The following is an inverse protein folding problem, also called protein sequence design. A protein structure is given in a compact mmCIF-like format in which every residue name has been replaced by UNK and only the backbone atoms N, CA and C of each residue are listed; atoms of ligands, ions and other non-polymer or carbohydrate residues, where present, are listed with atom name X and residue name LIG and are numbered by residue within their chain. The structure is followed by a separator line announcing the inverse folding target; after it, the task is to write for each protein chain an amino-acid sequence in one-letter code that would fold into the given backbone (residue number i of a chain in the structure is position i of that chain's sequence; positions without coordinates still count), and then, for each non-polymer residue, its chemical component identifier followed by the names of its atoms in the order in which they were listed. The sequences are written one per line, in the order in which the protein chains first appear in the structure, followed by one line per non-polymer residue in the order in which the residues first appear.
data_IF_554855590943
#
_entry.id   IF_554855590943
#
_cell.length_a   1.000
_cell.length_b   1.000
_cell.length_c   1.000
_cell.angle_alpha   90.00
_cell.angle_beta   90.00
_cell.angle_gamma   90.00
#
_symmetry.space_group_name_H-M   'P 1'
#
loop_
_entity.id
_entity.type
_entity.pdbx_description
1 polymer ?
#
# COMPACT_ATOMS: atom_id res chain seq x y z
N UNK A 1 56.62 -4.40 -53.51
CA UNK A 1 55.79 -4.38 -54.48
C UNK A 1 56.83 -5.31 -55.79
N UNK A 2 55.76 -6.23 -56.45
CA UNK A 2 54.36 -6.84 -56.03
C UNK A 2 53.80 -7.13 -54.22
N UNK A 3 52.91 -7.47 -54.54
CA UNK A 3 51.62 -7.78 -55.13
C UNK A 3 50.73 -7.40 -54.30
N UNK A 4 49.31 -7.44 -54.58
CA UNK A 4 48.32 -7.69 -53.94
C UNK A 4 46.87 -8.76 -54.50
N UNK A 5 46.84 -9.74 -54.20
CA UNK A 5 45.92 -10.79 -54.19
C UNK A 5 45.77 -11.83 -53.45
N UNK A 6 43.82 -11.55 -53.12
CA UNK A 6 43.48 -12.68 -52.19
C UNK A 6 43.41 -12.99 -51.20
N UNK A 7 42.31 -12.80 -50.07
CA UNK A 7 41.53 -13.89 -49.22
C UNK A 7 40.67 -12.93 -48.94
N UNK A 8 39.39 -13.48 -49.23
CA UNK A 8 38.06 -12.84 -48.98
C UNK A 8 37.97 -13.34 -47.04
N UNK A 9 37.59 -12.49 -45.81
CA UNK A 9 36.59 -13.15 -44.99
C UNK A 9 35.45 -12.55 -45.32
N UNK A 10 34.52 -13.66 -45.43
CA UNK A 10 33.05 -12.81 -45.38
C UNK A 10 33.05 -12.56 -43.73
N UNK A 11 32.39 -11.57 -43.13
CA UNK A 11 32.00 -11.03 -41.98
C UNK A 11 30.69 -11.39 -41.77
N UNK A 12 30.18 -12.86 -41.60
CA UNK A 12 29.03 -13.16 -41.14
C UNK A 12 28.69 -13.04 -39.62
N UNK A 13 27.50 -11.80 -39.82
CA UNK A 13 27.06 -11.32 -38.35
C UNK A 13 26.20 -12.74 -37.73
N UNK A 14 26.82 -13.22 -36.64
CA UNK A 14 26.45 -14.84 -36.38
C UNK A 14 25.41 -13.71 -35.47
N UNK A 15 24.32 -14.04 -35.50
CA UNK A 15 22.76 -13.80 -34.70
C UNK A 15 23.15 -13.66 -33.45
N UNK A 16 23.23 -12.29 -32.65
CA UNK A 16 22.83 -12.80 -31.31
C UNK A 16 21.65 -12.65 -31.25
N UNK A 17 20.93 -14.71 -30.61
CA UNK A 17 19.46 -14.57 -30.12
C UNK A 17 19.52 -14.04 -28.96
N UNK A 18 18.63 -13.01 -28.79
CA UNK A 18 18.12 -12.60 -27.18
C UNK A 18 17.44 -13.65 -26.90
N UNK A 19 17.97 -14.18 -25.51
CA UNK A 19 17.32 -14.83 -24.95
C UNK A 19 16.47 -13.72 -23.96
N UNK A 20 15.51 -13.91 -24.51
CA UNK A 20 14.34 -12.71 -23.76
C UNK A 20 14.10 -13.34 -22.41
N UNK A 21 15.24 -13.21 -21.12
CA UNK A 21 14.84 -14.03 -19.96
C UNK A 21 13.49 -12.79 -19.74
N UNK A 22 12.57 -13.57 -19.59
CA UNK A 22 11.15 -13.21 -19.23
C UNK A 22 11.07 -12.89 -17.84
N UNK A 23 10.76 -11.12 -17.91
CA UNK A 23 10.45 -10.27 -16.67
C UNK A 23 9.31 -10.68 -15.68
N UNK A 24 9.16 -11.82 -15.40
CA UNK A 24 8.24 -13.14 -14.50
C UNK A 24 8.75 -11.83 -12.94
N UNK A 25 7.51 -11.27 -12.83
CA UNK A 25 6.86 -11.68 -11.80
C UNK A 25 6.30 -13.23 -11.01
N UNK A 26 6.77 -13.52 -9.47
CA UNK A 26 6.24 -13.91 -9.23
C UNK A 26 4.62 -13.83 -8.54
N UNK A 27 3.14 -14.82 -8.57
CA UNK A 27 2.12 -14.36 -8.01
C UNK A 27 1.60 -15.63 -7.31
N UNK A 28 1.77 -15.11 -5.73
CA UNK A 28 0.97 -16.33 -5.20
C UNK A 28 -0.15 -15.71 -4.62
N UNK A 29 -1.16 -16.81 -5.01
CA UNK A 29 -2.73 -16.37 -4.42
C UNK A 29 -2.67 -17.88 -3.35
N UNK A 30 -4.01 -17.44 -2.37
CA UNK A 30 -4.47 -18.13 -1.55
C UNK A 30 -5.58 -19.33 -2.51
N UNK A 31 -5.23 -20.90 -1.93
CA UNK A 31 -6.26 -21.78 -2.38
C UNK A 31 -5.93 -21.76 -3.79
N UNK A 32 -5.34 -21.98 -4.74
CA UNK A 32 -5.25 -22.54 -6.01
C UNK A 32 -5.48 -22.17 -7.07
N UNK A 33 -6.84 -20.93 -7.03
CA UNK A 33 -6.67 -19.75 -7.87
C UNK A 33 -5.96 -19.34 -8.54
N UNK A 34 -6.23 -19.11 -10.34
CA UNK A 34 -5.21 -18.65 -11.00
C UNK A 34 -4.52 -17.12 -10.29
N UNK A 35 -3.41 -16.62 -10.68
CA UNK A 35 -2.85 -15.77 -10.73
C UNK A 35 -4.34 -14.39 -11.16
N UNK A 36 -4.75 -13.66 -10.50
CA UNK A 36 -6.30 -12.76 -10.74
C UNK A 36 -5.93 -12.37 -12.08
N UNK A 37 -6.96 -12.61 -12.76
CA UNK A 37 -7.49 -12.23 -14.42
C UNK A 37 -7.64 -11.00 -14.14
N UNK A 38 -6.89 -9.82 -14.80
CA UNK A 38 -7.53 -8.67 -15.11
C UNK A 38 -8.86 -8.22 -15.65
N UNK A 39 -10.22 -9.07 -15.40
CA UNK A 39 -11.05 -9.20 -15.72
C UNK A 39 -11.85 -8.31 -14.36
N UNK A 40 -11.25 -8.29 -13.71
CA UNK A 40 -11.73 -7.57 -12.28
C UNK A 40 -11.58 -6.03 -12.33
N UNK A 41 -10.69 -5.63 -13.15
CA UNK A 41 -10.16 -4.19 -13.40
C UNK A 41 -12.10 -3.25 -14.11
N UNK A 42 -12.44 -2.53 -13.61
CA UNK A 42 -13.72 -1.23 -14.45
C UNK A 42 -13.03 -0.95 -16.10
N UNK A 43 -14.04 -0.28 -16.27
CA UNK A 43 -13.58 0.80 -17.41
C UNK A 43 -13.27 1.93 -16.68
N UNK A 44 -11.98 2.64 -16.71
CA UNK A 44 -11.87 3.82 -16.65
C UNK A 44 -12.86 5.03 -16.48
N UNK A 45 -12.64 5.82 -15.57
CA UNK A 45 -14.17 7.13 -15.76
C UNK A 45 -13.07 8.30 -15.53
N UNK A 46 -13.72 9.29 -16.25
CA UNK A 46 -13.08 10.65 -15.19
C UNK A 46 -13.30 11.39 -13.72
N UNK A 47 -12.84 11.94 -13.51
CA UNK A 47 -12.77 12.26 -11.98
C UNK A 47 -11.89 13.54 -12.09
N UNK A 48 -12.55 14.60 -11.11
CA UNK A 48 -12.04 15.41 -10.47
C UNK A 48 -11.33 15.51 -9.57
N UNK A 49 -9.96 16.30 -9.30
CA UNK A 49 -9.65 17.16 -8.14
C UNK A 49 -10.34 17.66 -6.96
N UNK A 50 -10.75 17.93 -5.96
CA UNK A 50 -10.77 18.88 -5.20
C UNK A 50 -9.96 19.79 -4.85
N UNK A 51 -10.24 20.78 -4.54
CA UNK A 51 -9.15 21.62 -3.49
C UNK A 51 -8.62 21.16 -2.55
N UNK A 52 -6.91 21.02 -2.10
CA UNK A 52 -6.81 20.43 -0.89
C UNK A 52 -7.68 20.33 0.62
N UNK A 53 -8.08 19.74 1.43
CA UNK A 53 -9.04 19.95 2.68
C UNK A 53 -8.20 19.77 4.00
N UNK A 54 -8.53 20.39 4.55
CA UNK A 54 -7.68 20.18 6.13
C UNK A 54 -8.91 18.75 6.74
N UNK A 55 -8.01 17.58 6.93
CA UNK A 55 -9.02 16.39 7.47
C UNK A 55 -9.32 16.53 9.28
N UNK A 56 -8.38 16.97 9.97
CA UNK A 56 -7.83 17.32 10.88
C UNK A 56 -8.43 18.16 11.64
N UNK A 57 -9.53 18.24 12.82
CA UNK A 57 -10.16 19.28 13.82
C UNK A 57 -9.48 19.97 14.26
N UNK A 58 -9.75 21.44 14.26
CA UNK A 58 -9.12 22.50 14.55
C UNK A 58 -8.10 22.52 15.55
N UNK A 59 -8.54 21.53 16.71
CA UNK A 59 -7.36 21.86 18.03
C UNK A 59 -6.37 20.38 17.80
N UNK A 60 -6.56 19.75 16.25
CA UNK A 60 -5.62 19.08 16.37
C UNK A 60 -3.69 18.93 16.25
N UNK A 61 -2.47 18.74 16.71
CA UNK A 61 -1.52 18.99 16.97
C UNK A 61 -0.67 19.58 15.60
N UNK A 62 -1.63 19.13 14.26
CA UNK A 62 -0.56 20.15 13.10
C UNK A 62 -2.09 19.74 12.42
N UNK A 63 -2.23 20.77 11.27
CA UNK A 63 -3.36 20.57 10.25
C UNK A 63 -2.91 19.93 9.04
N UNK A 64 -2.60 18.84 8.96
CA UNK A 64 -2.87 17.77 7.92
C UNK A 64 -4.37 18.09 7.10
N UNK A 65 -3.58 17.50 5.30
CA UNK A 65 -4.77 18.16 4.14
C UNK A 65 -4.84 16.47 4.07
N UNK A 66 -5.94 17.08 3.21
CA UNK A 66 -6.56 15.41 2.47
C UNK A 66 -6.61 15.78 0.92
N UNK A 67 -6.07 15.03 0.11
CA UNK A 67 -5.98 15.36 -1.85
C UNK A 67 -7.03 14.34 -1.75
N UNK A 68 -8.33 14.94 -2.63
CA UNK A 68 -9.55 13.91 -2.93
C UNK A 68 -10.14 14.16 -4.02
N UNK A 69 -9.98 12.94 -4.82
CA UNK A 69 -10.41 12.61 -6.66
C UNK A 69 -11.73 12.14 -6.45
N UNK A 70 -12.53 12.82 -6.62
CA UNK A 70 -14.08 12.11 -7.27
C UNK A 70 -14.50 11.93 -8.70
N UNK A 71 -14.45 10.09 -8.27
CA UNK A 71 -15.17 9.83 -9.92
C UNK A 71 -16.52 10.74 -10.38
N UNK A 72 -16.12 10.91 -11.34
CA UNK A 72 -17.34 11.63 -12.47
C UNK A 72 -18.57 10.42 -12.55
N UNK A 73 -19.24 10.29 -12.29
CA UNK A 73 -20.80 9.16 -12.17
C UNK A 73 -22.08 9.60 -12.87
N UNK A 74 -22.77 9.16 -13.06
CA UNK A 74 -24.10 10.03 -13.67
C UNK A 74 -24.91 8.89 -13.06
N UNK A 75 -24.45 8.09 -12.05
CA UNK A 75 -25.39 7.07 -10.94
C UNK A 75 -25.22 7.93 -9.68
N UNK A 76 -26.48 7.20 -9.02
CA UNK A 76 -26.58 7.89 -7.13
C UNK A 76 -26.68 6.48 -6.59
N UNK A 77 -25.95 5.30 -7.40
CA UNK A 77 -24.98 4.31 -6.54
C UNK A 77 -23.71 4.35 -6.09
N UNK A 78 -24.14 3.42 -4.75
CA UNK A 78 -22.72 4.13 -3.58
C UNK A 78 -21.57 3.67 -4.02
N UNK A 79 -20.55 4.12 -3.91
CA UNK A 79 -19.31 3.70 -4.05
C UNK A 79 -18.38 3.41 -2.94
N UNK A 80 -17.50 2.54 -3.78
CA UNK A 80 -16.33 2.11 -2.42
C UNK A 80 -15.20 3.12 -2.81
N UNK A 81 -14.56 3.73 -1.84
CA UNK A 81 -13.56 4.57 -1.24
C UNK A 81 -11.93 4.50 -0.84
N UNK A 82 -10.98 4.58 -1.31
CA UNK A 82 -9.90 4.11 -1.09
C UNK A 82 -8.93 5.22 -0.24
N UNK A 83 -8.65 5.35 1.15
CA UNK A 83 -7.31 5.73 2.20
C UNK A 83 -5.88 5.45 1.45
N UNK A 84 -5.68 6.35 0.85
CA UNK A 84 -4.23 6.65 0.70
C UNK A 84 -3.23 7.15 0.97
N UNK A 85 -1.66 6.13 1.57
CA UNK A 85 -1.33 6.75 2.46
C UNK A 85 0.42 6.44 1.60
N UNK A 86 1.10 7.32 2.11
CA UNK A 86 2.56 7.84 1.27
C UNK A 86 3.45 6.82 2.39
N UNK A 87 4.86 6.48 1.59
CA UNK A 87 6.13 6.31 2.07
C UNK A 87 6.75 7.57 3.01
N UNK A 88 8.46 7.32 2.68
CA UNK A 88 8.80 8.22 3.76
C UNK A 88 9.70 8.07 4.93
N UNK A 89 9.06 6.73 5.39
CA UNK A 89 9.77 5.80 6.66
C UNK A 89 9.18 6.64 8.07
N UNK A 90 8.13 7.20 7.90
CA UNK A 90 7.20 8.16 8.60
C UNK A 90 8.09 9.36 9.25
N UNK A 91 9.19 10.31 8.19
CA UNK A 91 9.87 11.08 8.48
C UNK A 91 9.59 12.00 7.31
N UNK A 92 9.29 12.52 6.18
CA UNK A 92 9.20 12.59 5.14
C UNK A 92 8.18 12.31 4.28
N UNK A 93 8.54 13.29 2.90
CA UNK A 93 7.70 12.73 1.59
C UNK A 93 6.13 13.52 1.79
N UNK A 94 5.24 13.45 1.12
CA UNK A 94 4.19 14.06 1.11
C UNK A 94 2.90 13.05 0.40
N UNK A 95 1.83 13.42 -0.19
CA UNK A 95 0.76 12.53 -1.10
C UNK A 95 0.98 12.48 -2.38
N UNK A 96 1.80 13.76 -2.64
CA UNK A 96 2.56 13.23 -3.93
C UNK A 96 2.91 12.49 -5.11
N UNK A 97 3.91 11.76 -3.54
CA UNK A 97 4.62 10.15 -4.53
C UNK A 97 3.53 9.16 -4.57
N UNK A 98 2.07 9.15 -4.00
CA UNK A 98 1.14 8.47 -4.51
C UNK A 98 0.02 8.83 -5.01
N UNK A 99 0.22 10.41 -6.23
CA UNK A 99 -0.73 10.88 -6.63
C UNK A 99 -1.21 9.64 -7.92
N UNK A 100 -0.36 9.20 -8.31
CA UNK A 100 -0.27 8.28 -9.71
C UNK A 100 -1.23 7.08 -9.63
N UNK A 101 -1.65 6.54 -7.90
CA UNK A 101 -1.81 5.49 -7.48
C UNK A 101 -3.66 6.07 -6.83
N UNK A 102 -3.59 7.61 -6.44
CA UNK A 102 -4.83 7.65 -6.38
C UNK A 102 -5.74 8.06 -7.68
N UNK A 103 -4.79 8.41 -8.64
CA UNK A 103 -5.59 8.70 -10.20
C UNK A 103 -6.18 7.07 -10.84
N UNK A 104 -5.13 6.18 -10.42
CA UNK A 104 -5.75 4.68 -10.70
C UNK A 104 -7.21 4.73 -9.82
N UNK A 105 -6.67 4.91 -9.35
CA UNK A 105 -7.98 4.06 -8.17
C UNK A 105 -9.40 5.02 -8.60
N UNK A 106 -9.79 5.93 -8.67
CA UNK A 106 -10.40 7.67 -8.65
C UNK A 106 -10.80 6.82 -10.36
N UNK A 107 -10.02 6.05 -11.20
CA UNK A 107 -10.26 5.86 -12.86
C UNK A 107 -11.30 4.71 -12.56
N UNK A 108 -11.33 3.55 -11.27
CA UNK A 108 -11.86 2.49 -10.92
C UNK A 108 -13.01 3.10 -10.84
N UNK A 109 -13.49 4.04 -10.56
CA UNK A 109 -14.72 4.08 -9.74
C UNK A 109 -14.49 4.59 -8.32
N UNK A 110 -13.60 4.24 -7.58
CA UNK A 110 -13.61 4.46 -6.21
C UNK A 110 -13.10 6.28 -5.84
N UNK A 111 -13.66 6.73 -4.85
CA UNK A 111 -14.03 7.92 -4.26
C UNK A 111 -12.06 8.29 -3.74
N UNK A 112 -11.38 8.59 -3.73
CA UNK A 112 -9.88 8.36 -3.24
C UNK A 112 -9.13 9.53 -2.44
N UNK A 113 -8.75 9.26 -1.41
CA UNK A 113 -8.85 10.23 -0.42
C UNK A 113 -6.81 9.77 0.13
N UNK A 114 -6.03 11.33 -0.28
CA UNK A 114 -4.90 10.85 -0.33
C UNK A 114 -4.39 11.78 0.68
N UNK A 115 -3.43 10.92 2.27
CA UNK A 115 -3.64 12.14 3.26
C UNK A 115 -2.15 12.27 3.66
N UNK A 116 -1.93 13.74 3.91
CA UNK A 116 -0.60 13.83 4.51
C UNK A 116 -0.81 12.92 6.42
N UNK A 117 0.45 12.81 6.98
CA UNK A 117 0.31 12.09 8.11
C UNK A 117 1.40 12.96 9.02
N UNK A 118 1.60 12.97 10.37
CA UNK A 118 2.40 13.56 11.00
C UNK A 118 4.08 12.71 10.90
N UNK A 119 5.09 13.87 11.54
CA UNK A 119 6.28 12.98 11.32
C UNK A 119 7.04 12.91 12.55
N UNK A 120 7.71 11.76 12.47
CA UNK A 120 8.87 11.09 13.89
C UNK A 120 10.49 12.01 13.47
N UNK A 121 10.77 12.23 14.78
CA UNK A 121 10.83 12.12 16.19
C UNK A 121 9.93 13.07 16.39
N UNK A 122 9.21 14.29 15.90
CA UNK A 122 8.60 15.03 16.71
C UNK A 122 7.16 14.83 17.62
N UNK A 123 6.26 13.82 16.09
CA UNK A 123 5.56 12.77 16.46
C UNK A 123 5.61 11.88 16.25
N UNK A 124 5.70 10.84 17.65
CA UNK A 124 6.00 9.48 17.50
C UNK A 124 4.68 8.58 17.42
N UNK A 125 5.00 7.45 17.34
CA UNK A 125 3.73 5.95 17.47
C UNK A 125 3.06 6.30 19.17
N UNK A 126 2.04 6.26 18.74
CA UNK A 126 1.03 5.79 17.76
C UNK A 126 0.79 7.14 16.99
N UNK A 127 1.13 8.35 16.82
CA UNK A 127 0.29 9.54 16.45
C UNK A 127 -0.56 9.68 14.83
N UNK A 128 0.93 8.91 14.09
CA UNK A 128 0.71 9.06 12.80
C UNK A 128 -0.66 8.23 12.81
N UNK A 129 -0.76 6.81 13.73
CA UNK A 129 -2.02 5.97 13.38
C UNK A 129 -3.51 6.45 13.80
N UNK A 130 -3.14 7.49 14.64
CA UNK A 130 -4.38 8.69 15.07
C UNK A 130 -4.69 9.43 13.71
N UNK A 131 -3.62 9.70 12.63
CA UNK A 131 -4.16 10.91 12.01
C UNK A 131 -4.77 9.94 10.99
N UNK A 132 -4.33 9.17 10.72
CA UNK A 132 -5.62 7.78 9.81
C UNK A 132 -6.77 7.71 9.98
N UNK A 133 -7.20 7.61 11.45
CA UNK A 133 -8.18 7.37 12.16
C UNK A 133 -9.06 8.68 11.78
N UNK A 134 -8.57 9.62 12.14
CA UNK A 134 -8.98 10.95 11.75
C UNK A 134 -9.19 11.36 10.45
N UNK A 135 -8.52 10.45 9.53
CA UNK A 135 -8.75 10.41 7.92
C UNK A 135 -10.22 9.71 7.52
N UNK A 136 -10.18 8.77 8.48
CA UNK A 136 -11.00 7.52 8.52
C UNK A 136 -12.56 8.17 8.94
N UNK A 137 -12.47 8.66 10.20
CA UNK A 137 -13.73 9.84 10.51
C UNK A 137 -13.86 10.18 9.71
N UNK A 138 -13.64 11.66 9.17
CA UNK A 138 -13.43 12.57 8.39
C UNK A 138 -14.18 12.03 6.72
N UNK A 139 -13.41 10.75 6.42
CA UNK A 139 -14.59 9.88 5.18
C UNK A 139 -16.07 9.83 5.28
N UNK A 140 -16.10 9.10 6.99
CA UNK A 140 -17.33 8.85 7.11
C UNK A 140 -18.63 10.00 7.23
N UNK A 141 -17.82 11.77 7.50
CA UNK A 141 -18.47 12.88 7.67
C UNK A 141 -18.86 13.18 6.27
N UNK A 142 -17.97 12.49 5.05
CA UNK A 142 -18.70 13.30 4.20
C UNK A 142 -18.97 12.31 3.72
N UNK A 143 -19.21 11.18 3.60
CA UNK A 143 -19.51 10.58 2.55
C UNK A 143 -21.15 10.28 2.04
N UNK A 144 -21.82 10.92 2.71
CA UNK A 144 -23.06 11.19 1.88
C UNK A 144 -22.76 12.67 0.38
N UNK A 145 -21.96 13.44 1.10
CA UNK A 145 -21.64 14.35 0.02
C UNK A 145 -20.90 13.55 -1.20
N UNK A 146 -20.24 12.61 -1.11
CA UNK A 146 -19.05 11.80 -2.21
C UNK A 146 -19.67 10.62 -2.81
N UNK A 147 -21.04 9.93 -2.24
CA UNK A 147 -21.79 9.01 -2.84
C UNK A 147 -20.96 7.86 -2.18
N UNK A 148 -20.13 8.01 -1.18
CA UNK A 148 -19.14 6.80 -0.54
C UNK A 148 -20.27 6.00 0.19
N UNK A 149 -19.90 4.44 0.16
CA UNK A 149 -20.33 3.36 0.90
C UNK A 149 -19.38 2.90 1.59
N UNK A 150 -19.79 3.36 3.18
CA UNK A 150 -18.71 3.18 3.93
C UNK A 150 -18.21 1.80 4.21
N UNK A 151 -19.03 0.83 4.16
CA UNK A 151 -18.60 -0.44 4.23
C UNK A 151 -17.81 -1.02 3.36
N UNK A 152 -17.28 -0.31 2.12
CA UNK A 152 -16.74 -0.25 1.35
C UNK A 152 -15.33 0.36 1.05
N UNK A 153 -14.88 0.98 2.22
CA UNK A 153 -13.37 1.56 2.65
C UNK A 153 -11.94 0.62 2.43
N UNK A 154 -11.62 0.92 1.51
CA UNK A 154 -9.90 0.35 1.45
C UNK A 154 -8.92 1.22 1.56
N UNK A 155 -8.00 0.42 1.96
CA UNK A 155 -6.68 1.38 2.48
C UNK A 155 -5.48 0.89 1.11
N UNK A 156 -4.67 1.93 1.03
CA UNK A 156 -3.81 1.41 0.32
C UNK A 156 -2.51 2.19 0.47
N UNK A 157 -1.25 1.73 0.90
CA UNK A 157 0.31 2.05 0.96
C UNK A 157 1.08 1.67 0.77
N UNK A 158 2.41 2.10 0.50
CA UNK A 158 3.42 2.19 0.31
C UNK A 158 4.46 2.14 1.58
N UNK A 159 5.43 1.20 1.62
CA UNK A 159 6.42 1.59 2.55
C UNK A 159 6.04 1.33 4.23
N UNK A 160 6.39 3.05 4.67
CA UNK A 160 5.89 3.38 5.80
C UNK A 160 3.96 3.35 6.11
N UNK A 161 3.44 3.86 5.21
CA UNK A 161 2.67 4.42 4.78
C UNK A 161 1.36 2.33 4.86
N UNK A 162 1.91 1.45 4.17
CA UNK A 162 1.84 0.40 3.96
C UNK A 162 1.72 -0.39 5.32
N UNK A 163 2.64 0.34 6.46
CA UNK A 163 2.45 -0.27 7.64
C UNK A 163 1.74 0.73 8.52
N UNK A 164 1.51 1.65 7.93
CA UNK A 164 0.38 2.52 9.17
C UNK A 164 -1.10 1.81 8.45
N UNK A 165 -1.56 1.50 7.34
CA UNK A 165 -2.86 1.13 6.90
C UNK A 165 -2.86 -0.52 7.36
N UNK A 166 -1.79 -0.92 7.41
CA UNK A 166 -1.60 -2.64 7.88
C UNK A 166 -1.91 -2.26 9.66
N UNK A 167 -1.77 -1.57 9.98
CA UNK A 167 -1.99 -1.53 11.49
C UNK A 167 -3.67 -0.59 11.83
N UNK A 168 -3.92 0.23 11.08
CA UNK A 168 -5.31 0.38 11.00
C UNK A 168 -5.98 -0.50 10.79
N UNK A 169 -6.06 -1.36 9.58
CA UNK A 169 -6.85 -2.58 9.44
C UNK A 169 -7.06 -3.54 10.08
N UNK A 170 -5.28 -3.76 11.00
CA UNK A 170 -5.69 -5.06 12.08
C UNK A 170 -5.64 -4.98 13.50
N UNK A 171 -4.91 -3.31 14.18
CA UNK A 171 -5.64 -2.91 15.12
C UNK A 171 -6.23 -1.13 15.53
N UNK A 172 -6.53 -0.95 14.28
CA UNK A 172 -7.01 0.55 14.37
C UNK A 172 -8.54 0.24 14.48
N UNK A 173 -9.21 -0.78 14.21
CA UNK A 173 -10.53 -0.71 14.31
C UNK A 173 -10.97 -1.37 15.44
N UNK A 174 -10.51 -2.74 15.87
CA UNK A 174 -10.37 -3.29 17.19
C UNK A 174 -9.20 -3.31 17.46
N UNK A 175 -9.08 -3.98 18.71
CA UNK A 175 -7.44 -4.05 19.54
C UNK A 175 -6.98 -3.00 20.16
N UNK A 176 -5.97 -3.12 20.80
CA UNK A 176 -4.91 -2.14 21.23
C UNK A 176 -4.48 -0.74 20.54
N UNK A 177 -5.20 -0.39 19.76
CA UNK A 177 -4.43 0.57 18.75
C UNK A 177 -6.15 1.49 18.23
N UNK A 178 -7.59 0.81 18.94
CA UNK A 178 -8.60 1.45 18.88
C UNK A 178 -8.91 2.40 19.34
N UNK A 179 -8.39 2.98 20.44
CA UNK A 179 -8.63 3.64 21.31
C UNK A 179 -7.27 4.89 21.07
N UNK A 180 -7.69 6.75 21.16
CA UNK A 180 -9.02 6.67 21.46
C UNK A 180 -9.68 7.22 20.13
N UNK A 181 -9.46 7.00 18.82
CA UNK A 181 -9.55 8.00 17.51
C UNK A 181 -10.43 6.90 16.66
N UNK A 182 -10.37 5.46 17.19
CA UNK A 182 -10.34 4.26 16.14
C UNK A 182 -11.62 3.93 16.22
N UNK A 183 -12.27 2.63 16.21
CA UNK A 183 -13.22 1.77 16.34
C UNK A 183 -13.90 0.96 14.90
N UNK A 184 -14.89 1.27 15.23
CA UNK A 184 -16.09 0.57 14.05
C UNK A 184 -15.27 1.34 12.73
N UNK A 185 -15.40 2.86 12.86
CA UNK A 185 -15.44 3.85 11.53
C UNK A 185 -13.59 3.53 10.77
N UNK A 186 -12.99 3.00 11.77
CA UNK A 186 -11.36 2.39 10.93
C UNK A 186 -11.39 1.24 10.52
N UNK A 187 -12.54 0.57 10.48
CA UNK A 187 -12.90 -0.43 9.62
C UNK A 187 -12.14 -0.36 7.93
N UNK A 188 -11.35 -1.20 7.70
CA UNK A 188 -11.11 -1.68 5.88
C UNK A 188 -11.72 -2.50 5.78
N UNK A 189 -12.15 -2.65 4.41
CA UNK A 189 -13.14 -3.93 3.72
C UNK A 189 -11.88 -4.30 2.83
N UNK A 190 -10.78 -4.46 2.77
CA UNK A 190 -9.57 -4.62 2.30
C UNK A 190 -8.00 -3.82 2.15
N UNK A 191 -7.10 -4.32 1.93
CA UNK A 191 -5.88 -3.35 1.90
C UNK A 191 -4.86 -3.96 0.83
N UNK A 192 -4.13 -3.07 0.12
CA UNK A 192 -2.95 -3.03 -0.62
C UNK A 192 -2.33 -2.34 0.28
N UNK A 193 -0.80 -3.53 0.29
CA UNK A 193 0.22 -3.11 1.27
C UNK A 193 1.54 -3.28 0.52
N UNK A 194 2.05 -2.11 0.01
CA UNK A 194 3.43 -2.26 -1.09
C UNK A 194 4.51 -2.33 -0.50
N UNK A 195 5.40 -2.77 -0.11
CA UNK A 195 7.23 -2.56 0.21
C UNK A 195 6.45 -2.76 1.73
N UNK A 196 6.06 -3.62 2.26
CA UNK A 196 5.66 -3.57 4.11
C UNK A 196 6.27 -3.79 5.11
N UNK A 197 7.08 -2.79 5.78
CA UNK A 197 7.76 -3.05 7.06
C UNK A 197 6.88 -4.00 8.34
N UNK A 198 6.33 -5.21 7.97
CA UNK A 198 5.59 -5.78 8.62
C UNK A 198 6.04 -6.37 10.25
N UNK A 199 7.14 -5.87 10.42
CA UNK A 199 7.74 -6.24 11.86
C UNK A 199 8.75 -5.92 12.37
N UNK A 200 8.60 -4.29 13.03
CA UNK A 200 9.51 -3.61 13.73
C UNK A 200 10.96 -4.31 14.29
N UNK A 201 10.70 -5.45 14.77
CA UNK A 201 11.41 -6.47 15.81
C UNK A 201 12.52 -6.96 14.68
N UNK A 202 12.13 -6.78 13.50
CA UNK A 202 13.35 -7.34 12.49
C UNK A 202 14.23 -6.64 12.11
N UNK A 203 14.22 -5.04 12.60
CA UNK A 203 15.12 -4.20 12.15
C UNK A 203 16.33 -4.56 13.22
N UNK A 204 17.13 -4.15 13.27
CA UNK A 204 18.42 -3.71 14.25
C UNK A 204 18.70 -2.47 14.95
N UNK A 205 17.72 -2.20 15.46
CA UNK A 205 17.54 -0.77 16.32
C UNK A 205 18.30 0.31 15.48
N UNK A 206 17.60 0.55 13.97
CA UNK A 206 17.76 1.58 12.97
C UNK A 206 17.35 2.86 13.37
N UNK A 207 18.03 3.89 12.78
CA UNK A 207 18.08 5.33 13.84
C UNK A 207 16.56 6.05 12.71
N UNK A 208 16.15 5.32 12.08
CA UNK A 208 14.21 5.41 11.14
C UNK A 208 13.12 4.98 12.73
N UNK A 209 13.43 3.94 13.14
CA UNK A 209 12.76 3.02 14.12
C UNK A 209 12.87 3.70 15.34
N UNK A 210 13.98 4.03 15.98
CA UNK A 210 13.89 4.57 16.82
C UNK A 210 13.45 6.13 17.15
N UNK A 211 13.61 6.76 15.98
CA UNK A 211 13.12 7.83 16.07
C UNK A 211 11.79 7.88 16.28
N UNK A 212 11.07 6.55 15.12
CA UNK A 212 9.40 6.34 14.96
C UNK A 212 9.27 6.30 16.86
N UNK A 213 9.91 4.94 17.52
CA UNK A 213 9.21 4.78 18.58
C UNK A 213 9.37 5.31 19.70
N UNK A 214 10.98 5.89 19.74
CA UNK A 214 11.20 7.31 20.48
C UNK A 214 12.02 7.05 21.28
N UNK A 215 12.87 5.29 21.29
CA UNK A 215 13.66 4.61 21.99
C UNK A 215 14.27 3.09 21.09
N UNK A 216 15.66 2.92 21.29
CA UNK A 216 15.87 1.51 21.31
C UNK A 216 14.51 0.45 21.36
N UNK A 217 14.77 -0.82 20.93
CA UNK A 217 13.85 -2.02 21.05
C UNK A 217 14.09 -2.65 22.42
N UNK A 218 15.74 -2.68 22.94
CA UNK A 218 15.65 -3.20 24.27
C UNK A 218 15.41 -2.62 25.52
N UNK A 219 14.67 -0.75 25.41
CA UNK A 219 14.15 -0.36 26.25
C UNK A 219 12.67 -0.06 25.87
N UNK A 220 12.31 -0.50 24.67
CA UNK A 220 10.87 -0.11 24.17
C UNK A 220 10.37 -1.58 23.64
N UNK A 221 10.33 -2.91 23.90
CA UNK A 221 10.30 -4.25 23.76
C UNK A 221 8.62 -3.87 23.13
N UNK A 222 7.63 -3.45 24.17
CA UNK A 222 5.88 -3.74 23.72
C UNK A 222 5.58 -2.40 22.96
N UNK A 223 6.48 -1.45 22.65
CA UNK A 223 5.70 -0.37 21.71
C UNK A 223 6.46 -1.12 20.11
N UNK A 224 7.71 -1.55 20.02
CA UNK A 224 8.01 -2.14 18.58
C UNK A 224 6.67 -3.26 18.37
N UNK A 225 6.47 -4.11 19.62
CA UNK A 225 5.79 -5.14 19.31
C UNK A 225 3.80 -5.16 18.63
N UNK A 226 4.02 -3.66 19.24
CA UNK A 226 2.30 -3.70 19.27
C UNK A 226 2.27 -2.25 17.80
N UNK A 227 3.63 -1.78 17.54
CA UNK A 227 4.01 -1.34 16.52
C UNK A 227 4.21 -2.14 14.98
N UNK A 228 4.23 -3.46 15.01
CA UNK A 228 4.08 -4.19 14.07
C UNK A 228 2.95 -4.88 13.61
N UNK A 229 2.22 -4.56 12.74
CA UNK A 229 1.45 -5.43 11.76
C UNK A 229 1.41 -6.88 11.94
N UNK A 230 2.13 -7.42 11.77
CA UNK A 230 2.75 -9.33 12.27
C UNK A 230 1.85 -9.60 13.06
N UNK A 231 2.50 -9.04 14.11
CA UNK A 231 2.05 -9.20 15.21
C UNK A 231 0.34 -8.31 16.08
N UNK A 232 -0.41 -8.19 14.96
CA UNK A 232 -1.39 -7.30 15.34
C UNK A 232 -2.62 -8.37 14.15
N UNK A 233 -2.38 -9.48 13.50
CA UNK A 233 -3.44 -10.53 12.66
C UNK A 233 -4.06 -11.22 14.01
N UNK A 234 -5.44 -11.00 13.39
CA UNK A 234 -6.37 -11.96 13.95
C UNK A 234 -7.20 -12.59 13.02
N UNK A 235 -8.23 -12.93 13.64
CA UNK A 235 -9.24 -14.08 12.84
C UNK A 235 -10.15 -12.91 11.78
N UNK A 236 -9.98 -11.46 12.47
CA UNK A 236 -11.44 -10.80 11.96
C UNK A 236 -10.76 -9.62 11.04
N UNK A 237 -9.23 -10.09 10.77
CA UNK A 237 -8.73 -9.14 9.69
C UNK A 237 -8.98 -9.30 8.14
N UNK A 238 -9.48 -7.69 7.35
CA UNK A 238 -9.67 -7.94 6.34
C UNK A 238 -8.82 -8.82 5.27
N UNK A 239 -9.25 -8.71 4.01
CA UNK A 239 -8.12 -9.24 2.62
C UNK A 239 -6.97 -8.57 2.46
N UNK A 240 -5.71 -8.73 2.30
CA UNK A 240 -4.56 -7.73 1.90
C UNK A 240 -4.21 -8.55 0.71
N UNK A 241 -3.88 -7.80 -0.33
CA UNK A 241 -2.78 -7.89 -1.62
C UNK A 241 -1.31 -6.93 -1.03
N UNK A 242 -0.55 -7.37 -1.22
CA UNK A 242 0.80 -7.55 -0.49
C UNK A 242 1.67 -7.66 -1.93
N UNK A 243 2.46 -6.40 -2.55
CA UNK A 243 3.60 -6.63 -3.05
C UNK A 243 4.82 -5.84 -2.93
N UNK A 244 5.98 -6.92 -3.06
CA UNK A 244 7.56 -6.82 -2.92
C UNK A 244 8.59 -6.42 -3.62
N UNK A 245 8.97 -5.97 -3.85
CA UNK A 245 10.88 -6.16 -4.16
C UNK A 245 11.53 -7.86 -3.97
N UNK A 246 11.92 -8.46 -4.94
CA UNK A 246 12.70 -9.75 -4.85
C UNK A 246 13.81 -9.41 -3.60
N UNK A 247 14.12 -7.84 -4.13
CA UNK A 247 16.00 -7.44 -3.68
C UNK A 247 15.70 -6.38 -3.17
N UNK A 248 14.89 -6.32 -2.13
CA UNK A 248 14.57 -5.11 -1.15
C UNK A 248 15.44 -5.22 -0.20
N UNK A 249 16.42 -4.28 0.04
CA UNK A 249 17.49 -4.21 1.14
C UNK A 249 16.97 -3.14 1.90
N UNK A 250 16.21 -2.28 1.93
CA UNK A 250 15.73 -1.78 2.86
C UNK A 250 14.56 -1.76 3.99
N UNK A 251 13.71 -2.87 3.30
CA UNK A 251 12.34 -3.50 3.61
C UNK A 251 12.76 -4.78 3.60
N UNK A 252 13.28 -5.81 4.38
CA UNK A 252 13.85 -7.23 3.54
C UNK A 252 12.53 -8.15 2.83
N UNK A 253 12.18 -8.92 1.91
CA UNK A 253 11.53 -9.52 1.44
C UNK A 253 10.70 -10.53 2.26
N UNK A 254 11.54 -11.00 3.48
CA UNK A 254 10.48 -11.86 4.28
C UNK A 254 9.46 -11.01 5.39
N UNK A 255 9.82 -9.79 5.00
CA UNK A 255 8.79 -9.08 5.78
C UNK A 255 7.02 -8.89 4.72
N UNK A 256 7.37 -9.55 4.07
CA UNK A 256 6.45 -9.82 3.02
C UNK A 256 6.12 -10.91 3.03
N UNK A 257 6.63 -12.00 3.06
CA UNK A 257 6.19 -13.69 2.80
C UNK A 257 5.88 -14.31 4.24
N UNK A 258 6.46 -13.65 5.37
CA UNK A 258 6.09 -14.14 7.17
C UNK A 258 4.81 -13.33 6.84
N UNK A 259 4.14 -12.33 7.01
CA UNK A 259 2.89 -11.73 6.71
C UNK A 259 1.88 -12.31 5.85
N UNK A 260 2.61 -12.70 4.54
CA UNK A 260 1.51 -13.24 4.00
C UNK A 260 1.06 -14.99 4.66
N UNK A 261 2.49 -14.96 5.18
CA UNK A 261 2.31 -16.87 5.96
C UNK A 261 0.95 -16.71 6.91
N UNK A 262 1.67 -15.85 7.80
CA UNK A 262 0.60 -15.55 9.07
C UNK A 262 -0.93 -15.26 8.79
N UNK A 263 -1.30 -14.36 7.59
CA UNK A 263 -2.30 -14.19 7.37
C UNK A 263 -3.17 -15.73 6.84
N UNK A 264 -2.43 -16.51 5.73
CA UNK A 264 -3.01 -17.78 5.77
C UNK A 264 -2.66 -18.34 6.36
N UNK A 265 -2.37 -18.51 7.56
CA UNK A 265 -2.52 -19.42 8.93
C UNK A 265 -3.06 -18.87 9.70
N UNK A 266 -4.21 -17.90 9.80
CA UNK A 266 -5.61 -17.37 10.25
C UNK A 266 -6.50 -17.32 9.06
N UNK A 267 -6.36 -18.22 8.00
CA UNK A 267 -7.61 -18.48 6.99
C UNK A 267 -7.89 -17.34 6.00
N UNK A 268 -6.95 -16.07 6.29
CA UNK A 268 -7.52 -14.15 5.61
C UNK A 268 -6.98 -14.76 4.23
N UNK A 269 -8.02 -14.26 3.33
CA UNK A 269 -8.15 -13.87 2.11
C UNK A 269 -6.77 -13.26 1.35
N UNK A 270 -5.53 -13.55 1.06
CA UNK A 270 -4.63 -12.66 0.73
C UNK A 270 -3.68 -13.62 -0.57
N UNK A 271 -3.13 -12.37 -0.84
CA UNK A 271 -2.41 -12.93 -2.11
C UNK A 271 -0.34 -11.71 -2.06
N UNK A 272 0.29 -12.76 -2.63
CA UNK A 272 1.52 -11.84 -2.53
C UNK A 272 2.00 -11.90 -3.74
N UNK A 273 2.47 -10.57 -4.64
CA UNK A 273 3.39 -10.23 -5.70
C UNK A 273 4.70 -9.82 -5.22
N UNK A 274 5.37 -10.70 -5.88
CA UNK A 274 6.95 -10.65 -5.83
C UNK A 274 7.33 -9.98 -6.84
N UNK A 275 7.81 -9.04 -7.00
CA UNK A 275 8.49 -8.68 -8.40
C UNK A 275 10.16 -8.84 -8.29
N UNK A 276 10.40 -9.78 -9.36
CA UNK A 276 11.99 -10.36 -9.28
C UNK A 276 13.07 -9.09 -9.71
N UNK A 277 13.84 -8.69 -9.27
CA UNK A 277 15.01 -8.11 -9.51
C UNK A 277 14.99 -6.36 -8.80
N UNK A 278 13.90 -6.13 -8.04
CA UNK A 278 13.59 -5.05 -7.90
C UNK A 278 13.83 -4.53 -5.90
N UNK A 279 14.41 -3.43 -5.89
CA UNK A 279 14.24 -3.38 -4.55
C UNK A 279 13.64 -2.28 -4.11
N UNK A 280 13.65 -1.45 -2.90
CA UNK A 280 12.59 -0.91 -2.62
C UNK A 280 12.21 0.23 -3.66
N UNK A 281 12.96 1.20 -3.46
CA UNK A 281 12.27 2.11 -4.63
C UNK A 281 11.64 1.87 -6.13
N UNK A 282 12.53 0.87 -6.07
CA UNK A 282 12.38 0.19 -7.73
C UNK A 282 11.47 -0.29 -7.84
N UNK A 283 10.47 -1.17 -6.84
CA UNK A 283 9.30 -2.05 -6.86
C UNK A 283 8.06 -1.00 -6.86
N UNK A 284 8.03 0.46 -5.86
CA UNK A 284 7.34 1.29 -6.28
C UNK A 284 7.60 2.13 -7.78
N UNK A 285 8.40 2.45 -7.63
CA UNK A 285 8.69 2.92 -9.36
C UNK A 285 8.06 2.65 -10.55
N UNK A 286 8.21 1.43 -10.81
CA UNK A 286 8.08 0.54 -11.89
C UNK A 286 7.24 -0.63 -11.22
N UNK A 287 6.37 -0.17 -10.34
CA UNK A 287 5.04 -0.52 -9.80
C UNK A 287 3.70 -1.98 -11.02
N UNK A 288 3.43 -0.99 -11.70
CA UNK A 288 2.93 -1.24 -13.33
C UNK A 288 1.88 -2.22 -12.79
N UNK A 289 1.81 -3.74 -13.47
CA UNK A 289 1.09 -4.80 -13.43
C UNK A 289 0.78 -4.97 -11.79
N UNK A 290 1.74 -4.91 -10.40
CA UNK A 290 1.50 -4.70 -9.65
C UNK A 290 0.35 -4.16 -8.57
N UNK A 291 0.30 -3.12 -9.03
CA UNK A 291 -1.08 -1.62 -8.81
C UNK A 291 -2.51 -2.69 -9.60
N UNK A 292 -2.32 -2.57 -10.84
CA UNK A 292 -3.49 -3.40 -11.57
C UNK A 292 -4.02 -4.50 -10.71
N UNK A 293 -3.17 -5.24 -10.76
CA UNK A 293 -3.50 -7.02 -10.02
C UNK A 293 -4.10 -6.66 -8.69
N UNK A 294 -3.80 -5.38 -7.42
CA UNK A 294 -3.91 -4.94 -6.67
C UNK A 294 -5.58 -4.38 -6.68
N UNK A 295 -5.73 -3.12 -7.76
CA UNK A 295 -7.09 -2.70 -7.60
C UNK A 295 -8.15 -4.11 -8.70
N UNK A 296 -7.75 -4.67 -9.21
CA UNK A 296 -8.11 -5.69 -9.61
C UNK A 296 -8.69 -6.53 -8.26
N UNK A 297 -7.72 -7.01 -7.29
CA UNK A 297 -8.33 -8.06 -6.20
C UNK A 297 -8.99 -7.56 -5.23
N UNK A 298 -8.81 -5.82 -4.70
CA UNK A 298 -9.74 -4.93 -4.07
C UNK A 298 -11.51 -4.82 -4.66
N UNK A 299 -11.45 -4.60 -6.30
CA UNK A 299 -12.51 -4.02 -6.69
C UNK A 299 -13.69 -5.84 -6.62
N UNK A 300 -12.77 -6.93 -6.40
CA UNK A 300 -13.33 -8.28 -5.89
C UNK A 300 -14.14 -8.27 -4.84
N UNK A 301 -12.98 -7.40 -4.00
CA UNK A 301 -13.93 -7.45 -1.80
C UNK A 301 -14.96 -6.18 -2.14
N UNK A 302 -14.96 -5.30 -2.85
CA UNK A 302 -15.97 -3.79 -2.64
C UNK A 302 -17.01 -4.06 -3.86
N UNK A 303 -17.48 -5.45 -4.30
CA UNK A 303 -18.65 -5.59 -5.34
C UNK A 303 -19.76 -4.98 -4.30
N UNK A 304 -20.81 -4.21 -4.98
CA UNK A 304 -21.92 -4.01 -4.26
C UNK A 304 -22.71 -5.28 -4.65
N UNK A 305 -23.87 -5.39 -3.13
CA UNK A 305 -24.48 -6.74 -3.03
C UNK A 305 -25.75 -6.88 -4.34
#
# INVERSE_FOLDING_TARGET
MPDLSGLRRIVSFGTLALLLSGCGATHQVSQGASAIEQNALRTPQPFTHLTPQRYTPEAWPEALNAYVLLPESQSEALRPAALVVHGGGWRNRGPEDMEGIAEQLAAQGDVTVNIEHRFAPEYRFPAQLHDLQQAMAWIHENAGAWQVDTDRIVGVGFSSGAHLVSLLALAGSEGPLAEPYGGEHARLAAVIAGGLPSDLLKFNDGRLVIDFIGGPRAEQPDAYALASPARQITANAPPFFLFHGSWDQLVPVDHATDFYAALQAQGIPSELYLQRGRGHFASFLLKGSAIEAGIAFLNQQVQPE
#
